data_IF_589868290436
#
_entry.id   IF_589868290436
#
_cell.length_a   1.000
_cell.length_b   1.000
_cell.length_c   1.000
_cell.angle_alpha   90.00
_cell.angle_beta   90.00
_cell.angle_gamma   90.00
#
_symmetry.space_group_name_H-M   'P 1'
#
loop_
_entity.id
_entity.type
_entity.pdbx_description
1 polymer ?
#
# COMPACT_ATOMS: atom_id res chain seq x y z
N UNK A 1 -3.30 -9.30 5.42
CA UNK A 1 -4.02 -8.74 5.78
C UNK A 1 -2.97 -7.45 5.80
N UNK A 2 -2.58 -6.23 5.21
CA UNK A 2 -2.09 -5.36 5.96
C UNK A 2 -2.42 -4.89 6.16
N UNK A 3 -1.84 -3.87 7.46
CA UNK A 3 -2.42 -2.94 8.23
C UNK A 3 -2.97 -1.47 8.03
N UNK A 4 -4.33 -1.02 6.95
CA UNK A 4 -4.44 0.36 6.25
C UNK A 4 -4.27 1.34 7.37
N UNK A 5 -3.53 1.75 7.57
CA UNK A 5 -3.07 3.14 8.55
C UNK A 5 -4.24 4.15 7.80
N UNK A 6 -5.57 4.31 8.72
CA UNK A 6 -6.37 4.99 9.00
C UNK A 6 -7.33 5.22 9.89
N UNK A 7 -7.31 5.30 11.27
CA UNK A 7 -8.46 5.38 12.31
C UNK A 7 -9.04 4.07 12.60
N UNK A 8 -8.02 2.98 12.74
CA UNK A 8 -7.88 1.44 12.67
C UNK A 8 -9.15 1.07 13.98
N UNK A 9 -8.86 2.29 15.45
CA UNK A 9 -9.42 2.20 16.84
C UNK A 9 -11.23 2.44 16.55
N UNK A 10 -11.20 3.60 15.34
CA UNK A 10 -13.03 4.00 15.35
C UNK A 10 -13.95 2.61 15.04
N UNK A 11 -12.80 2.02 13.65
CA UNK A 11 -13.61 0.95 13.29
C UNK A 11 -14.08 -0.38 14.44
N UNK A 12 -13.44 -0.71 15.40
CA UNK A 12 -13.54 -1.40 15.87
C UNK A 12 -14.81 -1.59 16.87
N UNK A 13 -15.20 0.13 17.00
CA UNK A 13 -16.68 -0.52 18.21
C UNK A 13 -17.82 -1.15 16.90
N UNK A 14 -18.09 -0.96 15.67
CA UNK A 14 -19.09 -1.90 15.02
C UNK A 14 -18.98 -3.29 15.31
N UNK A 15 -17.29 -3.69 15.25
CA UNK A 15 -16.99 -5.06 15.21
C UNK A 15 -17.11 -5.67 16.81
N UNK A 16 -17.23 -4.67 17.53
CA UNK A 16 -17.45 -5.72 18.96
C UNK A 16 -19.00 -5.09 19.61
N UNK A 17 -19.52 -4.22 18.81
CA UNK A 17 -20.98 -4.04 19.05
C UNK A 17 -21.87 -5.13 18.41
N UNK A 18 -21.39 -5.94 17.57
CA UNK A 18 -21.63 -6.97 17.29
C UNK A 18 -21.93 -8.14 17.91
N UNK A 19 -20.10 -8.35 18.91
CA UNK A 19 -20.38 -9.05 19.54
C UNK A 19 -20.80 -9.24 20.92
N UNK A 20 -20.83 -7.86 21.87
CA UNK A 20 -21.26 -7.56 23.39
C UNK A 20 -22.25 -6.62 23.39
N UNK A 21 -23.35 -6.07 21.91
CA UNK A 21 -24.31 -5.52 22.04
C UNK A 21 -24.09 -4.22 22.37
N UNK A 22 -22.46 -3.84 23.11
CA UNK A 22 -22.32 -2.24 23.04
C UNK A 22 -22.24 -2.47 24.46
N UNK A 23 -21.78 -3.66 25.70
CA UNK A 23 -21.61 -3.61 26.76
C UNK A 23 -19.92 -2.67 27.08
N UNK A 24 -18.72 -3.31 26.02
CA UNK A 24 -17.92 -2.83 26.69
C UNK A 24 -17.61 -1.26 25.85
N UNK A 25 -18.01 -0.96 24.71
CA UNK A 25 -17.44 0.27 24.06
C UNK A 25 -18.79 0.88 24.12
N UNK A 26 -19.94 0.78 24.54
CA UNK A 26 -21.38 1.20 24.54
C UNK A 26 -22.58 1.72 23.39
N UNK A 27 -23.46 1.65 23.43
CA UNK A 27 -24.92 1.13 22.68
C UNK A 27 -24.65 1.83 21.49
N UNK A 28 -23.71 3.15 21.38
CA UNK A 28 -23.81 4.08 19.91
C UNK A 28 -22.47 4.63 19.88
N UNK A 29 -22.39 4.61 18.63
CA UNK A 29 -21.14 5.20 17.84
C UNK A 29 -20.64 6.61 18.52
N UNK A 30 -22.16 7.51 18.79
CA UNK A 30 -21.93 8.38 19.15
C UNK A 30 -20.94 9.03 20.36
N UNK A 31 -21.49 8.31 21.36
CA UNK A 31 -21.26 7.97 22.75
C UNK A 31 -20.17 7.24 22.97
N UNK A 32 -19.52 6.61 21.93
CA UNK A 32 -17.69 6.12 21.87
C UNK A 32 -17.34 7.03 21.50
N UNK A 33 -17.84 7.66 20.50
CA UNK A 33 -17.01 8.62 19.79
C UNK A 33 -16.38 9.95 20.45
N UNK A 34 -17.47 10.62 21.31
CA UNK A 34 -17.42 11.19 22.24
C UNK A 34 -16.71 10.83 23.52
N UNK A 35 -16.67 9.76 23.82
CA UNK A 35 -15.74 9.35 24.92
C UNK A 35 -14.11 9.08 24.82
N UNK A 36 -13.89 8.71 23.75
CA UNK A 36 -12.45 8.10 23.70
C UNK A 36 -11.72 9.27 22.24
N UNK A 37 -12.79 10.14 21.69
CA UNK A 37 -12.22 10.52 20.52
C UNK A 37 -12.39 12.48 20.69
N UNK A 38 -11.48 13.06 20.14
CA UNK A 38 -12.05 14.68 19.66
C UNK A 38 -12.01 14.49 18.64
N UNK A 39 -13.14 15.92 18.27
CA UNK A 39 -12.92 16.19 16.43
C UNK A 39 -11.81 17.24 16.57
N UNK A 40 -11.36 16.90 15.29
CA UNK A 40 -10.26 17.48 14.51
C UNK A 40 -10.91 19.00 14.35
N UNK A 41 -9.81 20.12 14.02
CA UNK A 41 -10.36 21.11 13.96
C UNK A 41 -11.09 21.54 12.46
N UNK A 42 -10.92 21.00 11.45
CA UNK A 42 -11.53 20.91 10.18
C UNK A 42 -12.98 20.07 10.59
N UNK A 43 -13.24 19.19 11.54
CA UNK A 43 -14.66 18.62 11.77
C UNK A 43 -14.54 16.93 11.12
N UNK A 44 -13.86 16.63 9.77
CA UNK A 44 -13.82 15.60 9.67
C UNK A 44 -12.89 14.63 9.69
N UNK A 45 -12.12 14.53 10.72
CA UNK A 45 -11.45 14.12 11.39
C UNK A 45 -11.10 13.25 13.15
N UNK A 46 -11.47 12.10 13.38
CA UNK A 46 -11.07 12.19 14.64
C UNK A 46 -10.64 11.56 15.29
N UNK A 47 -9.86 12.51 16.26
CA UNK A 47 -8.58 12.18 16.88
C UNK A 47 -8.72 11.63 17.95
N UNK A 48 -7.90 10.42 18.45
CA UNK A 48 -8.09 9.49 19.67
C UNK A 48 -7.79 10.39 20.80
N UNK A 49 -8.43 10.34 22.18
CA UNK A 49 -7.99 11.42 23.29
C UNK A 49 -6.89 10.82 24.17
N UNK A 50 -5.67 11.25 24.38
CA UNK A 50 -4.72 10.63 25.31
C UNK A 50 -5.42 9.24 26.37
N UNK A 51 -4.78 8.51 26.60
CA UNK A 51 -5.20 7.38 27.29
C UNK A 51 -6.18 6.79 26.87
N UNK A 52 -6.82 6.85 25.92
CA UNK A 52 -8.12 6.51 25.30
C UNK A 52 -7.61 4.91 24.79
N UNK A 53 -6.39 4.72 24.14
CA UNK A 53 -5.94 3.90 23.46
C UNK A 53 -6.06 2.49 24.13
N UNK A 54 -5.47 2.64 25.20
CA UNK A 54 -5.03 1.81 26.37
C UNK A 54 -6.20 1.23 27.38
N UNK A 55 -6.77 2.43 27.59
CA UNK A 55 -8.45 2.11 27.75
C UNK A 55 -9.42 0.91 27.00
N UNK A 56 -9.05 1.16 25.36
CA UNK A 56 -9.77 0.41 24.86
C UNK A 56 -9.47 -1.02 24.72
N UNK A 57 -8.06 -1.48 24.63
CA UNK A 57 -7.20 -2.40 24.73
C UNK A 57 -7.83 -2.62 25.83
N UNK A 58 -7.87 -2.10 27.37
CA UNK A 58 -7.69 -3.14 27.89
C UNK A 58 -9.62 -3.42 27.85
N UNK A 59 -10.25 -3.13 27.77
CA UNK A 59 -11.78 -3.31 27.37
C UNK A 59 -11.88 -4.27 26.47
N UNK A 60 -10.48 -4.98 25.41
CA UNK A 60 -11.13 -5.58 24.52
C UNK A 60 -9.78 -7.35 25.11
N UNK A 61 -8.99 -6.82 25.40
CA UNK A 61 -8.32 -7.95 25.84
C UNK A 61 -8.95 -9.08 26.00
N UNK A 62 -9.68 -9.51 26.48
CA UNK A 62 -10.28 -10.53 27.08
C UNK A 62 -10.97 -11.63 25.57
N UNK A 63 -11.11 -10.46 24.43
CA UNK A 63 -12.27 -11.02 23.66
C UNK A 63 -11.56 -10.74 22.02
N UNK A 64 -10.09 -9.96 22.12
CA UNK A 64 -9.68 -9.92 21.30
C UNK A 64 -7.85 -10.43 21.65
N UNK A 65 -7.30 -10.96 20.59
CA UNK A 65 -6.04 -12.27 20.65
C UNK A 65 -5.27 -10.75 19.62
N UNK A 66 -4.82 -9.91 20.63
CA UNK A 66 -3.61 -9.00 19.66
C UNK A 66 -2.26 -9.53 19.80
N UNK A 67 -2.07 -10.14 18.58
CA UNK A 67 -0.48 -10.64 18.34
C UNK A 67 0.37 -9.39 17.73
N UNK A 68 1.27 -8.58 18.57
CA UNK A 68 2.33 -7.51 18.23
C UNK A 68 3.39 -8.73 17.63
N UNK A 69 3.33 -8.48 16.57
CA UNK A 69 4.88 -9.08 15.77
C UNK A 69 6.08 -9.59 16.25
N UNK A 70 5.96 -8.28 16.95
CA UNK A 70 7.36 -8.50 18.48
C UNK A 70 7.43 -9.03 19.35
N UNK A 71 5.97 -9.61 19.83
CA UNK A 71 5.87 -10.57 20.94
C UNK A 71 5.87 -12.16 20.96
N UNK A 72 6.29 -12.36 19.58
CA UNK A 72 5.86 -13.74 18.92
C UNK A 72 6.86 -13.99 17.75
N UNK A 73 7.55 -13.08 17.03
CA UNK A 73 8.10 -13.84 16.01
C UNK A 73 10.14 -12.99 16.60
N UNK A 74 10.50 -14.17 16.39
CA UNK A 74 12.41 -13.80 16.33
C UNK A 74 12.52 -13.38 14.98
N UNK A 75 12.04 -13.07 14.47
CA UNK A 75 12.02 -12.30 12.59
C UNK A 75 13.58 -11.70 12.55
N UNK A 76 14.47 -12.74 11.90
CA UNK A 76 15.52 -12.15 11.56
C UNK A 76 15.94 -10.69 11.01
N UNK A 77 16.81 -10.10 11.21
CA UNK A 77 17.12 -8.38 11.01
C UNK A 77 16.51 -8.46 9.31
N UNK A 78 15.72 -7.15 9.20
CA UNK A 78 15.11 -7.02 8.17
C UNK A 78 16.22 -6.75 7.56
N UNK A 79 16.71 -7.03 6.32
CA UNK A 79 17.86 -7.13 5.48
C UNK A 79 17.33 -6.24 3.87
N UNK A 80 17.51 -4.89 3.81
CA UNK A 80 16.59 -4.34 2.35
C UNK A 80 18.09 -4.33 1.72
N UNK A 81 17.95 -4.98 0.48
CA UNK A 81 18.80 -4.47 -0.87
C UNK A 81 18.09 -4.14 -1.82
N UNK A 82 18.27 -2.46 -2.04
CA UNK A 82 18.09 -1.77 -2.75
C UNK A 82 19.25 -1.19 -4.03
N UNK A 83 18.42 -1.59 -5.29
CA UNK A 83 19.19 -1.99 -5.91
C UNK A 83 18.82 -1.09 -7.07
N UNK A 84 19.66 0.18 -7.84
CA UNK A 84 19.02 0.80 -8.67
C UNK A 84 19.68 0.52 -9.81
N UNK A 85 18.89 0.45 -11.11
CA UNK A 85 18.90 -0.04 -12.18
C UNK A 85 18.91 1.21 -13.27
N UNK A 86 19.70 1.10 -14.17
CA UNK A 86 20.03 2.46 -15.22
C UNK A 86 19.50 1.58 -16.17
N UNK A 87 18.51 2.54 -16.65
CA UNK A 87 18.18 2.08 -18.15
C UNK A 87 18.55 2.39 -19.53
N UNK A 88 19.38 1.95 -20.35
CA UNK A 88 19.70 2.03 -21.31
C UNK A 88 19.90 2.98 -21.91
N UNK A 89 20.18 4.06 -22.58
CA UNK A 89 19.94 5.31 -23.50
C UNK A 89 18.70 4.81 -24.61
N UNK A 90 18.43 4.00 -25.42
CA UNK A 90 17.42 3.64 -26.19
C UNK A 90 16.22 4.07 -25.77
N UNK A 91 15.96 3.11 -24.49
CA UNK A 91 14.90 3.18 -23.64
C UNK A 91 14.50 3.95 -22.60
N UNK A 92 15.79 4.31 -22.04
CA UNK A 92 15.59 6.35 -21.70
C UNK A 92 14.86 7.09 -22.74
N UNK A 93 15.65 6.99 -24.12
CA UNK A 93 14.70 8.10 -25.37
C UNK A 93 13.09 7.62 -25.63
N UNK A 94 12.70 6.53 -25.32
CA UNK A 94 11.23 6.21 -25.36
C UNK A 94 10.14 6.46 -24.36
N UNK A 95 10.90 6.43 -23.09
CA UNK A 95 10.03 6.78 -21.80
C UNK A 95 10.15 8.75 -21.97
N UNK A 96 11.12 9.11 -22.22
CA UNK A 96 11.21 10.56 -22.82
C UNK A 96 10.04 11.28 -23.57
N UNK A 97 10.27 10.46 -24.95
CA UNK A 97 9.37 10.35 -25.56
C UNK A 97 7.63 10.26 -25.02
N UNK A 98 7.34 9.38 -24.65
CA UNK A 98 6.32 9.08 -23.75
C UNK A 98 5.34 10.06 -23.12
N UNK A 99 6.66 10.41 -22.01
CA UNK A 99 6.81 11.78 -21.12
C UNK A 99 6.50 12.75 -21.41
N UNK A 100 6.85 13.38 -23.00
CA UNK A 100 7.10 14.81 -23.49
C UNK A 100 5.21 14.43 -24.76
N UNK A 101 5.04 13.41 -25.11
CA UNK A 101 4.45 12.98 -26.49
C UNK A 101 2.98 12.79 -26.04
N UNK A 102 2.91 12.58 -24.48
CA UNK A 102 1.94 11.80 -24.17
C UNK A 102 1.47 10.03 -24.92
N UNK A 103 2.09 9.34 -25.70
CA UNK A 103 2.69 8.62 -27.24
C UNK A 103 3.51 7.92 -27.15
N UNK A 104 3.43 6.80 -27.50
CA UNK A 104 4.27 6.40 -27.87
C UNK A 104 4.26 4.72 -28.93
N UNK A 105 5.17 4.67 -29.44
CA UNK A 105 4.83 3.78 -31.16
C UNK A 105 5.54 2.74 -30.38
N UNK A 106 4.72 1.46 -30.12
CA UNK A 106 5.48 -0.30 -29.66
C UNK A 106 5.12 -1.02 -30.82
N UNK A 107 6.34 -1.64 -31.72
CA UNK A 107 6.08 -2.53 -32.36
C UNK A 107 5.13 -1.81 -33.39
N UNK A 108 3.69 -2.61 -34.16
CA UNK A 108 3.05 -1.63 -34.97
C UNK A 108 1.46 -1.10 -34.34
N UNK A 109 1.78 -0.58 -33.05
CA UNK A 109 0.80 -0.25 -32.23
C UNK A 109 1.11 1.32 -31.08
N UNK A 110 0.28 2.19 -31.76
CA UNK A 110 0.28 3.34 -31.23
C UNK A 110 -0.36 3.79 -30.00
N UNK A 111 0.37 3.78 -28.95
CA UNK A 111 -0.36 3.85 -27.70
C UNK A 111 -0.54 5.36 -27.28
N UNK A 112 -1.65 5.78 -27.19
CA UNK A 112 -2.14 7.07 -26.87
C UNK A 112 -2.25 7.09 -25.22
N UNK A 113 -2.34 8.25 -24.29
CA UNK A 113 -2.70 8.71 -23.45
C UNK A 113 -3.44 9.94 -23.00
N UNK A 114 -4.43 9.88 -22.40
CA UNK A 114 -5.18 11.26 -22.33
C UNK A 114 -5.30 11.83 -21.29
N UNK A 115 -4.55 11.63 -20.27
CA UNK A 115 -4.13 12.47 -18.46
C UNK A 115 -3.24 12.41 -18.24
N UNK A 116 -2.49 12.72 -17.52
CA UNK A 116 -1.25 13.02 -16.41
C UNK A 116 -1.23 11.67 -15.70
N UNK A 117 -2.65 11.48 -14.99
CA UNK A 117 -2.96 10.58 -14.13
C UNK A 117 -2.81 8.93 -14.66
N UNK A 118 -3.26 8.88 -16.09
CA UNK A 118 -2.85 7.68 -16.86
C UNK A 118 -1.44 7.74 -17.48
N UNK A 119 -0.76 8.61 -18.17
CA UNK A 119 0.80 8.77 -18.29
C UNK A 119 1.50 8.16 -16.90
N UNK A 120 1.12 8.57 -15.52
CA UNK A 120 2.27 8.12 -14.55
C UNK A 120 1.82 6.93 -14.35
N UNK A 121 0.92 5.85 -14.70
CA UNK A 121 0.60 4.65 -14.30
C UNK A 121 1.88 4.18 -15.79
N UNK A 122 1.52 4.82 -16.95
CA UNK A 122 2.14 3.87 -17.99
C UNK A 122 3.70 4.02 -18.23
N UNK A 123 4.36 5.38 -17.13
CA UNK A 123 5.00 5.22 -16.88
C UNK A 123 5.73 4.58 -15.71
N UNK A 124 5.25 4.21 -14.82
CA UNK A 124 5.32 3.17 -14.25
C UNK A 124 5.75 1.46 -14.90
N UNK A 125 4.25 1.23 -15.43
CA UNK A 125 4.55 0.08 -16.27
C UNK A 125 5.65 -0.05 -17.57
N UNK A 126 6.12 1.22 -18.05
CA UNK A 126 6.99 1.10 -19.29
C UNK A 126 8.56 0.96 -17.98
N UNK A 127 8.80 1.49 -16.60
CA UNK A 127 10.15 0.73 -15.78
C UNK A 127 9.96 -0.63 -15.09
N UNK A 128 8.40 -1.24 -15.13
CA UNK A 128 8.49 -2.11 -14.54
C UNK A 128 8.95 -3.00 -15.87
N UNK A 129 8.92 -2.59 -17.54
CA UNK A 129 9.30 -3.50 -18.48
C UNK A 129 8.04 -3.72 -19.34
N UNK A 130 6.74 -3.56 -19.21
CA UNK A 130 5.89 -4.02 -19.71
C UNK A 130 4.90 -3.23 -19.48
N UNK A 131 4.32 -2.91 -21.17
CA UNK A 131 3.19 -2.03 -21.01
C UNK A 131 1.45 -2.58 -21.43
N UNK A 132 0.43 -2.76 -20.83
CA UNK A 132 -0.55 -2.98 -20.93
C UNK A 132 -1.36 -2.23 -22.52
N UNK A 133 -1.73 -2.73 -23.32
CA UNK A 133 -2.65 -2.11 -24.54
C UNK A 133 -4.04 -1.74 -23.55
N UNK A 134 -4.45 -2.36 -23.13
CA UNK A 134 -5.67 -1.61 -22.50
C UNK A 134 -5.82 -1.71 -21.02
N UNK A 135 -6.43 -0.73 -20.41
CA UNK A 135 -6.50 -0.74 -19.21
C UNK A 135 -7.22 -1.93 -18.80
N UNK A 136 -6.97 -2.74 -17.82
CA UNK A 136 -6.98 -3.84 -17.35
C UNK A 136 -7.58 -5.27 -18.46
N UNK A 137 -7.11 -5.19 -19.62
CA UNK A 137 -6.61 -5.78 -20.31
C UNK A 137 -5.04 -6.81 -19.94
N UNK A 138 -5.20 -8.47 -20.20
CA UNK A 138 -4.03 -9.07 -20.07
C UNK A 138 -3.07 -9.22 -21.10
N UNK A 139 -3.45 -8.56 -21.98
CA UNK A 139 -2.00 -8.00 -23.33
C UNK A 139 -1.45 -7.01 -22.55
N UNK A 140 -0.01 -6.94 -23.34
CA UNK A 140 0.66 -6.48 -23.07
C UNK A 140 1.76 -6.00 -24.04
N UNK A 141 2.96 -5.47 -24.15
CA UNK A 141 4.20 -5.25 -25.05
C UNK A 141 5.31 -5.47 -23.90
N UNK A 142 6.06 -6.27 -24.34
CA UNK A 142 7.54 -6.30 -23.50
C UNK A 142 8.49 -5.07 -24.15
N UNK A 143 8.59 -4.79 -23.22
CA UNK A 143 9.72 -3.11 -23.49
C UNK A 143 11.23 -3.73 -23.26
N UNK A 144 11.11 -4.18 -21.90
CA UNK A 144 12.84 -4.55 -21.67
C UNK A 144 12.50 -5.76 -20.63
N UNK A 145 14.00 -6.26 -19.90
CA UNK A 145 13.68 -7.07 -19.21
C UNK A 145 14.91 -6.23 -17.89
N UNK A 146 15.09 -5.66 -18.03
CA UNK A 146 16.05 -4.93 -17.03
C UNK A 146 16.07 -5.23 -15.23
N UNK A 147 14.41 -5.55 -15.02
CA UNK A 147 14.29 -5.71 -13.78
C UNK A 147 13.98 -6.72 -13.14
N UNK A 148 13.77 -7.77 -14.35
CA UNK A 148 13.77 -8.59 -13.99
C UNK A 148 15.54 -9.34 -14.07
N UNK A 149 16.17 -8.70 -14.79
CA UNK A 149 17.91 -9.49 -15.44
C UNK A 149 18.43 -8.72 -13.66
N UNK A 150 18.09 -8.27 -13.28
CA UNK A 150 18.68 -7.03 -11.66
C UNK A 150 18.48 -8.17 -10.86
N UNK A 151 17.50 -8.68 -10.64
CA UNK A 151 16.78 -10.11 -9.47
C UNK A 151 17.07 -11.01 -9.61
N UNK A 152 17.97 -11.68 -10.80
CA UNK A 152 18.69 -12.84 -11.47
C UNK A 152 20.03 -12.79 -10.62
N UNK A 153 20.77 -11.43 -10.78
CA UNK A 153 21.77 -11.70 -10.06
C UNK A 153 21.95 -11.07 -8.46
N UNK A 154 20.75 -11.38 -7.91
CA UNK A 154 20.43 -11.06 -6.29
C UNK A 154 20.67 -12.48 -6.11
N UNK A 155 21.58 -13.06 -5.00
CA UNK A 155 21.81 -14.34 -4.73
C UNK A 155 20.97 -14.64 -4.14
N UNK A 156 20.28 -15.79 -4.11
CA UNK A 156 19.08 -17.02 -3.43
C UNK A 156 20.20 -16.77 -2.02
N UNK A 157 19.67 -16.10 -1.41
CA UNK A 157 20.34 -15.98 0.22
C UNK A 157 20.03 -17.49 1.41
N UNK A 158 20.25 -18.30 0.70
CA UNK A 158 20.10 -19.50 1.53
C UNK A 158 21.94 -19.83 1.86
N UNK A 159 22.58 -18.94 1.83
CA UNK A 159 24.05 -19.13 2.52
C UNK A 159 24.54 -18.05 3.10
N UNK A 160 23.55 -17.79 4.44
CA UNK A 160 24.79 -17.48 6.07
C UNK A 160 24.86 -18.37 7.05
N UNK A 161 25.65 -18.93 6.72
CA UNK A 161 26.10 -20.42 7.43
C UNK A 161 26.16 -19.29 9.42
#
# INVERSE_FOLDING_TARGET
>A
MGPPASNSLIDVWPQIYLLDGGARLGKTITKFRRTYFAQDYSGFNWIIREGSKEIIYGKLKDICLTLSASDYLNMPDRFNHIVEIELPEAIRKQYKELEREFLIQVEDQTVAVFNAAALSNKLLQFCNGAIYKEPGSKEFFNIHDKKLDAFEVVPNNETVT
#
